data_IF_584932976568
#
_entry.id   IF_584932976568
#
_cell.length_a   1.000
_cell.length_b   1.000
_cell.length_c   1.000
_cell.angle_alpha   90.00
_cell.angle_beta   90.00
_cell.angle_gamma   90.00
#
_symmetry.space_group_name_H-M   'P 1'
#
loop_
_entity.id
_entity.type
_entity.pdbx_description
1 polymer ?
#
# COMPACT_ATOMS: atom_id res chain seq x y z
N UNK A 1 -0.21 -46.06 -4.44
CA UNK A 1 -1.14 -45.04 -4.33
C UNK A 1 -0.38 -43.78 -4.20
N UNK A 2 -0.02 -43.13 -5.48
CA UNK A 2 0.95 -42.09 -5.22
C UNK A 2 -0.12 -40.64 -5.64
N UNK A 3 0.20 -39.61 -4.18
CA UNK A 3 -0.83 -38.87 -3.50
C UNK A 3 -0.33 -37.96 -4.62
N UNK A 4 -0.66 -36.88 -5.79
CA UNK A 4 -0.57 -35.77 -5.95
C UNK A 4 -0.85 -34.69 -5.04
N UNK A 5 0.01 -34.39 -4.25
CA UNK A 5 0.05 -32.90 -4.14
C UNK A 5 -0.01 -31.86 -5.16
N UNK A 6 -1.45 -31.11 -6.03
CA UNK A 6 -1.36 -29.78 -6.52
C UNK A 6 -0.32 -29.06 -5.77
N UNK A 7 0.47 -28.02 -6.86
CA UNK A 7 1.00 -26.81 -6.27
C UNK A 7 0.00 -26.50 -5.59
N UNK A 8 0.35 -25.01 -5.00
CA UNK A 8 -0.29 -23.79 -4.25
C UNK A 8 -0.93 -23.21 -5.79
N UNK A 9 -2.20 -23.28 -5.56
CA UNK A 9 -2.75 -22.09 -7.02
C UNK A 9 -2.19 -20.78 -6.22
N UNK A 10 -1.53 -20.00 -7.43
CA UNK A 10 -1.04 -18.60 -6.96
C UNK A 10 -2.37 -17.67 -6.59
N UNK A 11 -2.05 -17.00 -5.77
CA UNK A 11 -3.46 -16.30 -5.33
C UNK A 11 -3.77 -15.37 -6.25
N UNK A 12 -2.94 -14.74 -7.37
CA UNK A 12 -3.31 -14.11 -8.60
C UNK A 12 -4.14 -14.72 -9.79
N UNK A 13 -4.35 -15.85 -9.63
CA UNK A 13 -5.22 -16.92 -10.32
C UNK A 13 -7.28 -16.58 -9.78
N UNK A 14 -7.28 -15.69 -8.77
CA UNK A 14 -8.49 -15.77 -8.25
C UNK A 14 -9.28 -14.55 -9.00
N UNK A 15 -7.99 -13.72 -9.15
CA UNK A 15 -8.55 -12.77 -10.08
C UNK A 15 -9.13 -12.23 -11.89
N UNK A 16 -8.37 -13.69 -12.44
CA UNK A 16 -8.97 -13.78 -13.66
C UNK A 16 -10.42 -13.23 -14.61
N UNK A 17 -11.30 -13.75 -13.36
CA UNK A 17 -12.72 -13.70 -13.59
C UNK A 17 -13.29 -12.93 -12.57
N UNK A 18 -12.78 -11.18 -12.18
CA UNK A 18 -13.38 -10.53 -10.82
C UNK A 18 -14.99 -10.78 -10.70
N UNK A 19 -15.94 -11.41 -9.71
CA UNK A 19 -17.23 -11.68 -9.61
C UNK A 19 -17.67 -10.25 -8.68
N UNK A 20 -17.02 -9.89 -7.81
CA UNK A 20 -17.32 -9.01 -6.65
C UNK A 20 -17.24 -7.35 -7.16
N UNK A 21 -17.26 -6.49 -6.12
CA UNK A 21 -17.15 -5.44 -6.16
C UNK A 21 -16.49 -4.51 -7.25
N UNK A 22 -16.42 -4.09 -8.73
CA UNK A 22 -15.25 -3.39 -9.14
C UNK A 22 -15.03 -2.30 -9.61
N UNK A 23 -13.98 -1.24 -8.55
CA UNK A 23 -13.93 -0.20 -8.91
C UNK A 23 -12.66 0.14 -10.14
N UNK A 24 -13.15 1.46 -11.18
CA UNK A 24 -12.41 1.85 -11.74
C UNK A 24 -11.82 2.45 -10.99
N UNK A 25 -10.37 3.08 -11.30
CA UNK A 25 -9.52 4.42 -11.12
C UNK A 25 -8.97 4.83 -12.51
N UNK A 26 -9.74 5.84 -12.86
CA UNK A 26 -9.20 7.07 -13.66
C UNK A 26 -8.33 7.91 -13.49
N UNK A 27 -6.81 7.78 -14.13
CA UNK A 27 -5.37 8.29 -13.73
C UNK A 27 -5.76 9.95 -14.49
N UNK A 28 -6.08 11.16 -14.17
CA UNK A 28 -5.90 12.72 -14.52
C UNK A 28 -4.82 12.91 -14.67
N UNK A 29 -3.42 12.68 -14.98
CA UNK A 29 -1.86 12.69 -14.57
C UNK A 29 -2.06 14.35 -14.92
N UNK A 30 -2.38 14.80 -15.93
CA UNK A 30 -2.21 16.27 -16.69
C UNK A 30 -3.00 17.02 -14.87
N UNK A 31 -4.01 16.50 -14.39
CA UNK A 31 -4.84 17.26 -13.70
C UNK A 31 -4.60 17.29 -12.05
N UNK A 32 -3.66 16.33 -12.09
CA UNK A 32 -2.85 15.69 -10.36
C UNK A 32 -4.01 15.02 -9.63
N UNK A 33 -4.77 14.33 -9.89
CA UNK A 33 -6.04 13.89 -9.68
C UNK A 33 -6.25 12.58 -9.98
N UNK A 34 -6.78 11.99 -9.71
CA UNK A 34 -7.19 10.24 -10.01
C UNK A 34 -9.28 10.41 -9.32
N UNK A 35 -9.96 9.93 -10.19
CA UNK A 35 -11.33 9.81 -9.90
C UNK A 35 -11.37 7.97 -9.93
N UNK A 36 -11.46 7.68 -8.67
CA UNK A 36 -12.60 6.18 -8.47
C UNK A 36 -13.77 5.96 -8.34
N UNK A 37 -14.42 5.10 -8.90
CA UNK A 37 -15.55 4.87 -9.41
C UNK A 37 -16.29 3.84 -9.01
N UNK A 38 -17.15 3.12 -8.77
CA UNK A 38 -17.77 1.80 -8.67
C UNK A 38 -18.38 1.25 -10.08
N UNK A 39 -18.23 0.53 -11.06
CA UNK A 39 -18.36 0.18 -12.36
C UNK A 39 -19.77 -0.85 -11.98
N UNK A 40 -20.40 -0.47 -12.52
CA UNK A 40 -21.83 -1.58 -12.74
C UNK A 40 -22.60 -1.35 -14.14
N UNK A 41 -21.42 -2.46 -15.29
CA UNK A 41 -21.64 -2.49 -16.45
C UNK A 41 -20.96 -1.27 -17.21
N UNK A 42 -21.50 -0.73 -17.94
CA UNK A 42 -21.26 0.63 -18.61
C UNK A 42 -21.33 1.79 -18.24
N UNK A 43 -22.13 1.85 -16.47
CA UNK A 43 -21.95 3.25 -15.74
C UNK A 43 -20.93 3.03 -14.77
N UNK A 44 -20.47 4.23 -14.61
CA UNK A 44 -19.65 4.60 -13.88
C UNK A 44 -19.89 5.23 -12.66
N UNK A 45 -20.18 5.28 -11.42
CA UNK A 45 -20.78 6.28 -10.17
C UNK A 45 -19.57 6.57 -9.92
N UNK A 46 -18.70 7.92 -9.38
CA UNK A 46 -17.44 8.02 -8.66
C UNK A 46 -18.26 8.08 -7.19
N UNK A 47 -16.82 7.58 -6.34
CA UNK A 47 -16.73 7.26 -5.20
C UNK A 47 -16.01 8.07 -4.19
N UNK A 48 -14.42 8.46 -5.04
CA UNK A 48 -13.47 9.33 -4.23
C UNK A 48 -12.62 9.91 -5.72
N UNK A 49 -12.42 10.97 -4.91
CA UNK A 49 -11.46 11.87 -5.66
C UNK A 49 -10.13 12.30 -4.89
N UNK A 50 -9.19 11.10 -5.58
CA UNK A 50 -7.70 10.88 -4.86
C UNK A 50 -6.99 12.59 -5.73
N UNK A 51 -6.73 13.67 -4.85
CA UNK A 51 -5.55 14.21 -5.12
C UNK A 51 -4.34 13.85 -5.22
N UNK A 52 -3.18 14.13 -6.09
CA UNK A 52 -1.47 14.10 -5.82
C UNK A 52 -0.77 15.51 -6.08
N UNK A 53 0.56 15.45 -5.83
CA UNK A 53 0.70 16.86 -5.76
C UNK A 53 2.56 16.37 -6.27
N UNK A 54 3.14 16.24 -7.14
CA UNK A 54 4.16 15.60 -7.56
C UNK A 54 5.64 16.51 -6.65
N UNK A 55 5.40 17.69 -5.86
CA UNK A 55 6.18 18.21 -5.27
C UNK A 55 5.89 17.86 -3.60
N UNK A 56 4.78 17.46 -3.07
CA UNK A 56 4.10 17.47 -2.07
C UNK A 56 3.89 15.53 -1.80
N UNK A 57 5.12 14.87 -0.72
CA UNK A 57 5.13 13.37 -0.65
C UNK A 57 3.49 12.75 0.08
N UNK A 58 2.46 13.46 -0.17
CA UNK A 58 1.05 13.33 0.39
C UNK A 58 -0.20 13.29 -0.93
N UNK A 59 -0.94 12.53 -0.86
CA UNK A 59 -2.13 12.30 -1.06
C UNK A 59 -3.23 12.43 -0.12
N UNK A 60 -4.02 13.26 -0.66
CA UNK A 60 -4.95 13.69 -0.08
C UNK A 60 -6.84 13.01 -0.82
N UNK A 61 -7.39 12.22 -0.36
CA UNK A 61 -8.36 11.49 -0.74
C UNK A 61 -10.09 11.68 0.24
N UNK A 62 -10.95 12.40 -0.82
CA UNK A 62 -12.12 13.12 -1.11
C UNK A 62 -12.79 11.88 -0.94
N UNK A 63 -13.99 12.05 -0.52
CA UNK A 63 -15.54 11.02 -0.89
C UNK A 63 -15.78 12.42 -1.96
N UNK A 64 -16.51 11.58 -3.17
CA UNK A 64 -16.89 12.19 -4.94
C UNK A 64 -18.05 12.75 -4.10
N UNK A 65 -18.95 13.04 -3.54
CA UNK A 65 -20.44 13.56 -2.99
C UNK A 65 -20.64 14.35 -2.34
N UNK A 66 -19.60 14.11 -0.92
CA UNK A 66 -19.62 15.30 0.26
C UNK A 66 -18.56 16.11 -0.67
N UNK A 67 -17.64 15.96 -1.43
CA UNK A 67 -16.07 16.60 -1.02
C UNK A 67 -15.37 16.94 -0.40
N UNK A 68 -15.62 15.83 0.99
CA UNK A 68 -15.04 15.97 2.44
C UNK A 68 -13.84 14.98 2.39
N UNK A 69 -13.00 15.48 2.93
CA UNK A 69 -11.71 14.70 2.89
C UNK A 69 -11.51 13.33 3.97
N UNK A 70 -11.47 11.91 3.42
CA UNK A 70 -11.61 11.13 4.61
C UNK A 70 -10.33 11.00 4.27
N UNK A 71 -9.38 10.38 3.85
CA UNK A 71 -8.37 10.19 4.05
C UNK A 71 -6.86 10.89 3.63
N UNK A 72 -5.82 10.53 4.62
CA UNK A 72 -4.54 11.17 3.46
C UNK A 72 -3.25 10.45 3.49
N UNK A 73 -2.57 10.09 2.64
CA UNK A 73 -1.36 8.74 2.32
C UNK A 73 -0.46 9.66 2.43
N UNK A 74 0.81 9.18 3.02
CA UNK A 74 2.27 10.47 3.47
C UNK A 74 3.33 9.22 2.72
N UNK A 75 3.70 9.03 1.18
CA UNK A 75 4.72 8.60 1.13
C UNK A 75 6.13 9.44 1.39
N UNK A 76 7.27 8.43 1.22
CA UNK A 76 8.53 9.02 1.46
C UNK A 76 9.44 8.92 1.00
N UNK A 77 10.12 9.67 -0.06
CA UNK A 77 11.17 10.29 -1.15
C UNK A 77 12.50 9.05 -0.54
N UNK A 78 12.47 9.05 0.48
CA UNK A 78 13.85 7.93 1.04
C UNK A 78 13.28 6.23 1.53
N UNK A 79 12.44 6.59 2.23
CA UNK A 79 11.91 5.17 3.29
C UNK A 79 10.53 4.87 1.52
N UNK A 80 10.67 3.02 1.90
CA UNK A 80 9.74 2.24 1.56
C UNK A 80 8.74 2.36 2.66
N UNK A 81 8.60 2.82 3.74
CA UNK A 81 7.24 3.09 4.39
C UNK A 81 6.52 4.16 4.04
N UNK A 82 5.53 3.96 4.79
CA UNK A 82 4.12 4.67 4.34
C UNK A 82 3.13 4.61 5.70
N UNK A 83 2.18 6.04 5.86
CA UNK A 83 1.23 6.28 6.77
C UNK A 83 0.09 6.54 5.72
N UNK A 84 -0.82 6.00 6.23
CA UNK A 84 -1.90 6.64 5.79
C UNK A 84 -3.10 6.70 6.98
N UNK A 85 -3.37 8.48 6.59
CA UNK A 85 -4.67 8.80 8.03
C UNK A 85 -5.95 8.45 7.04
N UNK A 86 -7.07 7.67 8.05
CA UNK A 86 -8.05 7.28 7.44
C UNK A 86 -9.40 7.63 8.25
N UNK A 87 -10.28 8.48 8.57
CA UNK A 87 -11.34 8.78 9.19
C UNK A 87 -10.69 9.41 10.73
N UNK A 88 -9.63 10.05 10.64
CA UNK A 88 -8.96 10.59 12.04
C UNK A 88 -7.91 9.08 12.43
N UNK A 89 -7.95 7.81 11.98
CA UNK A 89 -7.14 6.87 12.35
C UNK A 89 -6.11 6.48 11.63
N UNK A 90 -4.10 6.46 12.22
CA UNK A 90 -3.30 6.35 11.67
C UNK A 90 -2.74 4.93 11.59
N UNK A 91 -2.62 4.88 10.17
CA UNK A 91 -2.33 3.32 10.10
C UNK A 91 -0.71 3.41 9.39
N UNK A 92 -0.17 2.78 10.00
CA UNK A 92 1.54 2.52 9.60
C UNK A 92 1.16 1.23 8.98
N UNK A 93 1.81 1.36 6.97
CA UNK A 93 2.11 0.57 6.07
C UNK A 93 3.69 0.56 5.94
N UNK A 94 4.40 -0.50 6.79
CA UNK A 94 5.17 -1.32 6.58
C UNK A 94 5.99 -2.17 5.67
N UNK A 95 6.95 -2.10 5.40
CA UNK A 95 7.55 -2.91 4.24
C UNK A 95 8.02 -4.18 4.53
N UNK A 96 7.39 -5.81 4.48
CA UNK A 96 7.93 -7.34 5.03
C UNK A 96 9.23 -7.27 4.42
N UNK A 97 9.49 -6.95 3.50
CA UNK A 97 11.66 -7.33 3.23
C UNK A 97 11.93 -6.03 2.22
N UNK A 98 13.00 -5.64 2.12
CA UNK A 98 13.63 -4.62 1.20
C UNK A 98 13.57 -4.61 -0.38
N UNK A 99 13.49 -5.94 -0.44
CA UNK A 99 13.56 -6.60 -1.99
C UNK A 99 12.02 -7.25 -2.45
N UNK A 100 11.50 -7.23 -1.88
CA UNK A 100 10.02 -7.73 -1.94
C UNK A 100 8.99 -6.75 -1.89
N UNK A 101 8.19 -6.38 -2.88
CA UNK A 101 7.40 -5.46 -3.24
C UNK A 101 5.92 -5.52 -2.34
N UNK A 102 6.21 -6.37 -1.03
CA UNK A 102 5.15 -6.47 -0.41
C UNK A 102 5.01 -5.47 0.93
N UNK A 103 3.83 -5.43 1.77
CA UNK A 103 3.71 -4.32 2.63
C UNK A 103 2.71 -4.85 3.61
N UNK A 104 2.85 -4.69 4.68
CA UNK A 104 1.48 -4.61 5.97
C UNK A 104 1.48 -3.43 6.67
N UNK A 105 0.43 -3.79 6.86
CA UNK A 105 -0.84 -3.12 8.16
C UNK A 105 -1.72 -3.78 9.12
N UNK A 106 -2.13 -2.86 10.14
CA UNK A 106 -2.92 -4.06 10.66
C UNK A 106 -4.74 -3.34 10.46
N UNK A 107 -5.11 -3.37 9.71
CA UNK A 107 -6.71 -2.74 9.98
C UNK A 107 -7.45 -3.47 11.06
N UNK A 108 -8.11 -2.35 11.18
CA UNK A 108 -9.27 -2.25 12.40
C UNK A 108 -10.63 -2.74 11.39
N UNK A 109 -10.67 -1.95 10.28
CA UNK A 109 -12.00 -2.29 9.53
C UNK A 109 -12.10 -4.00 9.59
N UNK A 110 -11.71 -4.20 9.12
CA UNK A 110 -11.57 -5.95 8.43
C UNK A 110 -12.18 -6.82 9.57
N UNK A 111 -11.79 -5.90 11.00
CA UNK A 111 -11.83 -6.94 12.06
C UNK A 111 -13.52 -7.55 12.11
N UNK A 112 -13.85 -8.65 12.70
CA UNK A 112 -14.92 -9.02 13.63
C UNK A 112 -14.84 -9.00 15.07
N UNK A 113 -13.40 -8.96 15.39
CA UNK A 113 -13.32 -8.67 17.11
C UNK A 113 -12.78 -7.19 17.16
N UNK A 114 -12.47 -6.66 18.65
CA UNK A 114 -12.19 -5.69 18.73
C UNK A 114 -10.16 -5.54 18.63
N UNK A 115 -9.98 -6.98 18.34
CA UNK A 115 -8.32 -6.60 17.74
C UNK A 115 -8.29 -6.88 16.10
N UNK A 116 -7.19 -5.74 16.12
CA UNK A 116 -6.82 -5.45 14.29
C UNK A 116 -6.59 -6.54 14.13
N UNK A 117 -6.50 -6.69 12.64
CA UNK A 117 -6.22 -8.08 11.66
C UNK A 117 -4.91 -8.09 10.76
N UNK A 118 -4.05 -8.63 10.49
CA UNK A 118 -3.06 -8.09 9.62
C UNK A 118 -3.36 -8.52 8.53
N UNK A 119 -2.90 -7.40 7.71
CA UNK A 119 -2.97 -7.71 6.12
C UNK A 119 -1.95 -7.31 5.75
N UNK A 120 -1.87 -7.83 4.61
CA UNK A 120 -0.74 -7.68 3.63
C UNK A 120 -0.77 -7.59 2.07
N UNK A 121 -0.44 -6.88 1.38
CA UNK A 121 -0.09 -6.26 0.13
C UNK A 121 0.68 -7.07 -0.56
N UNK A 122 0.66 -7.80 -1.49
CA UNK A 122 2.02 -8.46 -2.22
C UNK A 122 1.82 -7.48 -4.07
N UNK A 123 2.74 -6.93 -4.21
CA UNK A 123 3.07 -6.18 -5.63
C UNK A 123 4.03 -7.33 -6.62
N UNK A 124 3.42 -7.99 -7.05
CA UNK A 124 3.76 -8.20 -8.72
C UNK A 124 3.85 -7.82 -9.95
N UNK A 125 4.72 -6.77 -9.80
CA UNK A 125 4.87 -6.13 -11.23
C UNK A 125 5.49 -6.79 -12.37
N UNK A 126 4.69 -6.55 -13.82
CA UNK A 126 5.37 -6.98 -14.54
C UNK A 126 5.78 -5.58 -15.72
N UNK A 127 6.75 -5.18 -16.72
CA UNK A 127 6.83 -4.22 -17.25
C UNK A 127 5.42 -3.35 -17.41
N UNK A 128 4.34 -3.78 -17.82
CA UNK A 128 3.34 -3.64 -18.56
C UNK A 128 2.17 -3.01 -17.43
N UNK A 129 2.19 -4.20 -16.64
CA UNK A 129 0.97 -4.30 -15.67
C UNK A 129 1.48 -4.39 -14.34
N UNK A 130 1.38 -3.55 -12.96
CA UNK A 130 1.60 -3.59 -11.56
C UNK A 130 0.17 -4.42 -10.92
N UNK A 131 -0.25 -5.86 -10.90
CA UNK A 131 -1.10 -6.06 -9.96
C UNK A 131 -0.39 -5.98 -8.05
N UNK A 132 -1.50 -5.82 -7.47
CA UNK A 132 -1.08 -5.27 -6.02
C UNK A 132 -2.18 -6.45 -5.64
N UNK A 133 -1.83 -7.53 -4.78
CA UNK A 133 -2.74 -8.24 -4.21
C UNK A 133 -2.94 -8.71 -2.61
N UNK A 134 -4.48 -7.57 -1.95
CA UNK A 134 -4.52 -7.46 -0.64
C UNK A 134 -4.93 -8.71 -0.32
N UNK A 135 -4.30 -9.41 0.95
CA UNK A 135 -4.60 -10.90 1.36
C UNK A 135 -4.77 -10.48 3.01
N UNK A 136 -5.61 -11.30 3.54
CA UNK A 136 -5.54 -11.55 5.05
C UNK A 136 -4.28 -12.19 5.59
N UNK A 137 -3.30 -11.78 6.17
CA UNK A 137 -1.94 -12.32 6.08
C UNK A 137 -2.10 -13.67 7.32
N UNK A 138 -2.93 -13.52 7.89
CA UNK A 138 -3.10 -15.16 9.26
C UNK A 138 -3.75 -16.24 8.13
N UNK A 139 -4.59 -15.92 7.32
CA UNK A 139 -5.35 -16.68 6.56
C UNK A 139 -4.83 -16.89 5.33
N UNK A 140 -4.32 -16.39 4.70
CA UNK A 140 -3.44 -16.24 3.19
C UNK A 140 -5.03 -16.11 2.32
N UNK A 141 -6.30 -15.59 2.44
CA UNK A 141 -7.38 -15.44 2.44
C UNK A 141 -7.37 -13.90 0.74
N UNK A 142 -7.48 -14.46 0.00
CA UNK A 142 -7.84 -12.83 -1.04
C UNK A 142 -9.22 -11.80 -0.52
N UNK A 143 -8.40 -11.21 -0.62
CA UNK A 143 -9.45 -9.51 0.19
C UNK A 143 -10.08 -8.84 -1.21
N UNK A 144 -8.61 -8.23 -2.03
CA UNK A 144 -8.85 -7.38 -3.30
C UNK A 144 -7.50 -7.65 -4.21
N UNK A 145 -7.61 -7.14 -5.27
CA UNK A 145 -6.48 -7.14 -6.29
C UNK A 145 -6.83 -5.50 -6.93
N UNK A 146 -5.59 -4.67 -6.74
CA UNK A 146 -5.66 -3.95 -7.49
C UNK A 146 -4.48 -3.85 -8.51
N UNK A 147 -4.91 -3.38 -9.96
CA UNK A 147 -4.04 -3.60 -11.12
C UNK A 147 -4.32 -2.47 -12.31
N UNK A 148 -2.73 -2.04 -12.43
CA UNK A 148 -2.44 -0.40 -13.56
C UNK A 148 -1.71 -1.05 -14.30
N UNK A 149 -2.09 -0.81 -15.34
CA UNK A 149 -1.75 -0.82 -16.81
C UNK A 149 -0.98 0.42 -16.69
N UNK A 150 0.08 0.42 -16.48
CA UNK A 150 0.77 1.45 -16.62
C UNK A 150 1.96 2.23 -17.95
N UNK A 151 1.56 1.26 -18.48
CA UNK A 151 2.01 1.69 -20.13
C UNK A 151 0.68 1.19 -21.33
N UNK A 152 -0.24 1.54 -20.56
CA UNK A 152 -1.49 1.50 -22.09
C UNK A 152 -1.57 2.68 -21.70
N UNK A 153 -2.31 3.39 -23.28
CA UNK A 153 -2.76 4.92 -23.30
C UNK A 153 -3.94 4.98 -22.75
N UNK A 154 -4.63 3.92 -21.99
CA UNK A 154 -5.54 4.15 -21.43
C UNK A 154 -5.25 4.08 -19.43
N UNK A 155 -5.59 5.74 -19.38
CA UNK A 155 -4.51 5.64 -17.65
C UNK A 155 -6.23 5.36 -16.92
N UNK A 156 -6.03 3.75 -16.70
CA UNK A 156 -6.85 3.04 -15.96
C UNK A 156 -6.47 2.19 -15.00
N UNK A 157 -6.57 2.13 -13.60
CA UNK A 157 -6.28 0.81 -12.88
C UNK A 157 -7.59 0.54 -12.34
N UNK A 158 -7.72 -0.79 -11.76
CA UNK A 158 -8.79 -1.33 -11.49
C UNK A 158 -8.82 -2.08 -9.75
N UNK A 159 -9.46 -1.63 -9.08
CA UNK A 159 -10.01 -2.47 -7.51
C UNK A 159 -10.97 -3.86 -8.14
N UNK A 160 -11.01 -4.71 -7.79
CA UNK A 160 -11.37 -6.11 -7.58
C UNK A 160 -11.27 -6.77 -6.47
N UNK A 161 -12.97 -6.68 -5.88
CA UNK A 161 -12.87 -6.93 -4.19
C UNK A 161 -13.10 -8.63 -4.53
N UNK A 162 -13.11 -9.44 -3.34
CA UNK A 162 -13.13 -11.02 -3.78
C UNK A 162 -15.42 -10.37 -3.14
N UNK A 163 -16.17 -10.03 -2.54
CA UNK A 163 -16.92 -9.84 -2.30
C UNK A 163 -17.74 -8.72 -3.10
N UNK A 164 -19.08 -9.17 -2.89
CA UNK A 164 -19.95 -8.16 -4.02
C UNK A 164 -19.63 -6.33 -2.71
N UNK A 165 -20.70 -5.69 -3.87
CA UNK A 165 -20.89 -4.10 -2.67
C UNK A 165 -21.79 -4.03 -2.24
N UNK A 166 -22.61 -4.71 -1.89
CA UNK A 166 -23.55 -4.97 -0.64
C UNK A 166 -22.89 -5.65 0.40
N UNK A 167 -21.44 -6.22 0.25
CA UNK A 167 -21.03 -7.31 1.48
C UNK A 167 -19.71 -6.50 2.13
N UNK A 168 -19.50 -5.76 1.48
CA UNK A 168 -18.57 -4.86 1.32
C UNK A 168 -18.90 -3.76 2.17
N UNK A 169 -18.33 -3.02 3.26
CA UNK A 169 -18.99 -2.32 4.40
C UNK A 169 -17.91 -0.81 3.95
N UNK A 170 -18.37 0.36 3.70
CA UNK A 170 -17.73 1.55 3.79
C UNK A 170 -16.48 1.80 4.05
N UNK A 171 -16.11 1.22 5.36
CA UNK A 171 -15.08 1.40 6.43
C UNK A 171 -14.14 0.70 5.08
N UNK A 172 -13.90 -0.50 4.82
CA UNK A 172 -13.42 -1.75 4.22
C UNK A 172 -13.09 -1.41 2.77
N UNK A 173 -14.15 -0.18 2.43
CA UNK A 173 -13.91 -0.05 1.11
C UNK A 173 -12.75 1.05 1.13
N UNK A 174 -13.31 1.99 1.95
CA UNK A 174 -12.11 3.32 2.41
C UNK A 174 -10.97 3.27 2.06
N UNK A 175 -9.97 1.89 3.96
CA UNK A 175 -9.42 1.56 3.96
C UNK A 175 -8.55 1.01 2.94
N UNK A 176 -9.25 -0.30 2.09
CA UNK A 176 -8.38 -0.72 1.22
C UNK A 176 -8.25 0.07 -0.01
N UNK A 177 -9.40 1.27 -0.66
CA UNK A 177 -8.88 1.82 -1.63
C UNK A 177 -7.75 2.72 -1.08
N UNK A 178 -7.66 3.31 -0.20
CA UNK A 178 -6.86 4.22 0.44
C UNK A 178 -4.86 3.95 0.38
N UNK A 179 -5.30 2.41 1.21
CA UNK A 179 -4.04 1.80 1.04
C UNK A 179 -3.27 1.39 0.09
N UNK A 180 -4.30 0.68 -0.91
CA UNK A 180 -4.29 0.73 -2.50
C UNK A 180 -3.58 1.68 -2.88
N UNK A 181 -3.66 2.65 -3.29
CA UNK A 181 -3.41 3.52 -4.08
C UNK A 181 -2.18 4.33 -3.42
N UNK A 182 -1.85 4.44 -2.16
CA UNK A 182 -0.90 4.55 -1.57
C UNK A 182 0.06 3.99 -1.76
N UNK A 183 0.18 2.39 -1.56
CA UNK A 183 1.42 1.65 -1.76
C UNK A 183 1.78 1.97 -3.45
N UNK A 184 0.72 2.01 -4.21
CA UNK A 184 1.06 2.28 -5.85
C UNK A 184 1.83 3.54 -5.93
N UNK A 185 1.62 4.68 -5.41
CA UNK A 185 2.34 6.14 -5.48
C UNK A 185 3.72 5.44 -4.67
N UNK A 186 3.88 4.81 -3.64
CA UNK A 186 4.73 4.74 -3.24
C UNK A 186 6.04 4.11 -3.94
N UNK A 187 5.47 3.08 -4.97
CA UNK A 187 6.19 2.29 -5.48
C UNK A 187 6.39 3.27 -7.26
N UNK A 188 5.70 3.61 -7.36
CA UNK A 188 5.93 4.72 -8.86
C UNK A 188 6.95 5.59 -8.64
N UNK A 189 6.85 6.50 -7.23
CA UNK A 189 7.43 7.94 -6.63
C UNK A 189 9.19 6.95 -6.48
N UNK A 190 9.05 5.29 -6.36
CA UNK A 190 10.07 4.32 -6.26
C UNK A 190 11.24 4.29 -7.50
N UNK A 191 10.61 4.24 -8.72
CA UNK A 191 10.75 3.61 -9.97
C UNK A 191 10.79 5.28 -11.24
N UNK A 192 10.68 6.50 -10.12
CA UNK A 192 10.67 7.60 -11.23
C UNK A 192 12.25 8.11 -10.74
N UNK A 193 12.96 7.91 -9.23
CA UNK A 193 14.27 8.33 -8.42
C UNK A 193 14.62 7.22 -8.31
N UNK A 194 15.66 6.48 -9.62
CA UNK A 194 16.52 5.33 -9.87
C UNK A 194 17.64 5.92 -8.46
N UNK A 195 18.10 6.91 -8.53
CA UNK A 195 19.23 7.40 -7.75
C UNK A 195 19.17 6.90 -6.47
N UNK A 196 18.22 6.28 -5.66
CA UNK A 196 17.68 5.67 -4.60
C UNK A 196 17.96 4.66 -4.29
N UNK A 197 18.61 3.66 -5.27
CA UNK A 197 19.26 2.22 -4.78
C UNK A 197 20.38 2.10 -4.82
N UNK A 198 20.91 3.14 -4.58
CA UNK A 198 22.14 3.30 -4.04
C UNK A 198 22.63 3.70 -2.08
N UNK A 199 21.03 4.09 -1.74
CA UNK A 199 20.64 4.68 0.07
C UNK A 199 20.26 3.56 0.57
N UNK A 200 19.70 1.89 0.33
CA UNK A 200 18.97 0.97 0.63
C UNK A 200 19.74 0.16 1.40
N UNK A 201 21.82 0.81 1.58
CA UNK A 201 22.29 -0.46 2.45
C UNK A 201 22.70 0.29 3.79
N UNK A 202 21.68 1.47 4.26
CA UNK A 202 21.99 1.90 5.85
C UNK A 202 20.41 1.77 6.38
N UNK A 203 19.61 1.83 5.80
CA UNK A 203 18.28 1.41 6.73
C UNK A 203 17.82 0.73 7.57
N UNK A 204 18.28 -0.07 8.71
CA UNK A 204 17.35 -1.05 9.83
C UNK A 204 15.83 -1.32 9.52
N UNK A 205 15.79 -2.74 9.15
CA UNK A 205 14.01 -3.19 9.11
C UNK A 205 13.89 -3.96 10.24
N UNK A 206 12.88 -3.56 10.93
CA UNK A 206 12.05 -3.96 12.35
C UNK A 206 10.59 -4.95 12.26
N UNK A 207 10.47 -6.01 12.95
CA UNK A 207 9.52 -6.58 12.74
C UNK A 207 8.67 -5.83 13.96
N UNK A 208 7.24 -5.24 13.77
CA UNK A 208 6.01 -5.50 14.89
C UNK A 208 6.21 -6.48 15.80
N UNK A 209 7.11 -6.71 16.93
CA UNK A 209 6.50 -7.50 18.01
C UNK A 209 6.02 -6.43 19.03
N UNK A 210 4.99 -6.91 19.84
CA UNK A 210 4.66 -6.49 20.90
C UNK A 210 5.15 -6.87 22.08
N UNK A 211 6.21 -5.64 22.85
CA UNK A 211 6.36 -5.41 23.85
C UNK A 211 6.99 -4.53 24.69
N UNK A 212 5.92 -4.15 25.24
CA UNK A 212 6.04 -3.33 26.65
C UNK A 212 6.97 -3.47 27.65
N UNK A 213 8.22 -2.88 27.82
CA UNK A 213 8.95 -2.68 28.44
C UNK A 213 9.81 -1.85 28.19
N UNK A 214 10.12 -0.29 29.17
CA UNK A 214 11.29 0.57 29.44
C UNK A 214 12.28 -0.50 29.69
N UNK A 215 13.42 0.23 28.88
CA UNK A 215 14.66 0.19 28.83
C UNK A 215 15.70 0.89 27.99
N UNK A 216 15.94 2.13 28.63
CA UNK A 216 16.64 2.83 28.15
C UNK A 216 18.44 2.65 27.81
N UNK A 217 18.78 3.10 26.92
CA UNK A 217 20.24 2.94 26.87
C UNK A 217 20.96 3.51 26.66
N UNK A 218 22.14 3.52 28.15
CA UNK A 218 22.92 5.17 28.31
C UNK A 218 24.13 4.84 26.99
N UNK A 219 24.21 6.24 27.08
CA UNK A 219 25.36 6.80 25.82
C UNK A 219 27.06 6.50 26.58
N UNK A 220 27.69 5.26 25.45
CA UNK A 220 29.00 5.08 26.20
C UNK A 220 29.81 6.22 25.22
N UNK A 221 30.45 6.54 26.12
CA UNK A 221 31.77 7.53 25.87
C UNK A 221 32.87 6.77 24.77
N UNK A 222 32.76 7.50 23.62
CA UNK A 222 34.41 6.74 22.90
C UNK A 222 35.66 7.43 23.89
N UNK A 223 36.55 6.48 24.18
CA UNK A 223 37.93 7.48 24.29
C UNK A 223 38.75 8.25 23.94
N UNK A 224 38.92 8.81 24.22
CA UNK A 224 39.90 10.35 22.98
C UNK A 224 41.92 9.96 23.23
N UNK A 225 41.91 9.28 21.90
CA UNK A 225 42.94 8.96 22.03
C UNK A 225 44.02 9.92 21.14
N UNK A 226 44.39 10.75 21.67
CA UNK A 226 45.83 11.91 21.65
C UNK A 226 46.81 12.06 20.99
N UNK A 227 46.67 11.90 19.55
CA UNK A 227 48.01 11.94 18.27
C UNK A 227 47.89 13.29 17.92
N UNK A 228 48.60 14.34 18.18
CA UNK A 228 49.29 15.46 17.88
C UNK A 228 49.88 15.17 16.51
N UNK A 229 49.23 15.86 15.69
CA UNK A 229 49.74 16.00 13.93
C UNK A 229 50.78 17.11 14.69
N UNK A 230 52.12 17.41 14.54
CA UNK A 230 53.21 18.57 14.28
C UNK A 230 53.25 19.07 12.46
N UNK A 231 53.05 20.36 12.97
CA UNK A 231 53.63 20.76 11.03
C UNK A 231 54.71 21.37 11.51
N UNK A 232 55.41 20.50 10.12
CA UNK A 232 56.46 21.39 9.35
C UNK A 232 55.91 21.31 8.00
#
# INVERSE_FOLDING_TARGET
MSTHSSPPSSPLKHYDTPTGLTLQVDFAWSKFRNTVSEKNGSSLTPLYIQHFRPTKPQLRIEDATSNTQIATGTISNISIAAECTIHGQTIAIRPLKRWKTAYNYLSTALSSTSTPVPISWIANSSLKVWDFVCLDSATQTPIAKFSANWWALTEVGNFHFEKSGAEVSKEVRDEIVVIGLTIFYVMAARMNNPLHLLGATFAKAGKVEDDGRAGGVELEERPNDGTKHKHV
#
